data_IF_652524679400
#
_entry.id   IF_652524679400
#
_cell.length_a   1.000
_cell.length_b   1.000
_cell.length_c   1.000
_cell.angle_alpha   90.00
_cell.angle_beta   90.00
_cell.angle_gamma   90.00
#
_symmetry.space_group_name_H-M   'P 1'
#
loop_
_entity.id
_entity.type
_entity.pdbx_description
1 polymer ?
#
# COMPACT_ATOMS: atom_id res chain seq x y z
N UNK A 1 -9.87 -77.65 -21.96
CA UNK A 1 -8.89 -77.24 -22.56
C UNK A 1 -8.82 -76.01 -21.93
N UNK A 2 -8.15 -75.45 -21.35
CA UNK A 2 -8.13 -73.95 -20.97
C UNK A 2 -9.06 -73.11 -21.34
N UNK A 3 -9.24 -72.15 -19.96
CA UNK A 3 -9.90 -70.24 -20.93
C UNK A 3 -9.06 -69.83 -20.59
N UNK A 4 -9.37 -68.95 -21.97
CA UNK A 4 -8.65 -67.61 -22.92
C UNK A 4 -9.13 -66.41 -21.49
N UNK A 5 -8.59 -65.89 -21.00
CA UNK A 5 -9.12 -64.35 -20.01
C UNK A 5 -8.69 -63.26 -20.89
N UNK A 6 -9.33 -62.27 -21.48
CA UNK A 6 -8.72 -61.33 -22.13
C UNK A 6 -8.57 -60.26 -21.11
N UNK A 7 -6.91 -59.79 -21.51
CA UNK A 7 -6.10 -59.36 -20.80
C UNK A 7 -7.05 -57.80 -21.12
N UNK A 8 -7.73 -57.37 -20.23
CA UNK A 8 -8.08 -55.72 -20.17
C UNK A 8 -6.85 -55.04 -20.18
N UNK A 9 -6.20 -54.19 -21.39
CA UNK A 9 -5.50 -52.87 -20.89
C UNK A 9 -6.10 -51.62 -20.13
N UNK A 10 -5.71 -51.76 -18.63
CA UNK A 10 -6.11 -50.28 -18.44
C UNK A 10 -5.06 -49.22 -18.95
N UNK A 11 -5.56 -48.18 -20.09
CA UNK A 11 -5.06 -47.34 -20.09
C UNK A 11 -5.17 -46.68 -18.87
N UNK A 12 -3.63 -46.54 -18.42
CA UNK A 12 -3.45 -45.50 -17.18
C UNK A 12 -3.42 -44.18 -18.15
N UNK A 13 -4.10 -42.94 -17.91
CA UNK A 13 -4.38 -41.91 -18.47
C UNK A 13 -3.83 -41.05 -16.73
N UNK A 14 -2.27 -41.17 -17.20
CA UNK A 14 -1.09 -40.17 -16.50
C UNK A 14 -1.47 -38.77 -16.97
N UNK A 15 -2.29 -37.71 -16.06
CA UNK A 15 -2.04 -36.86 -16.40
C UNK A 15 -0.59 -36.23 -15.66
N UNK A 16 0.14 -35.45 -16.86
CA UNK A 16 1.44 -35.10 -16.68
C UNK A 16 1.22 -34.53 -15.57
N UNK A 17 2.16 -34.02 -14.57
CA UNK A 17 1.94 -33.75 -13.21
C UNK A 17 2.34 -31.92 -13.22
N UNK A 18 1.07 -31.11 -12.72
CA UNK A 18 0.81 -29.66 -12.47
C UNK A 18 1.61 -29.11 -11.64
N UNK A 19 1.39 -27.51 -11.63
CA UNK A 19 1.68 -27.03 -10.70
C UNK A 19 0.24 -25.78 -11.08
N UNK A 20 -0.37 -25.85 -10.24
CA UNK A 20 -1.13 -25.20 -10.14
C UNK A 20 -1.95 -23.97 -9.03
N UNK A 21 -2.45 -22.93 -9.25
CA UNK A 21 -2.45 -21.92 -8.63
C UNK A 21 -3.36 -20.83 -8.71
N UNK A 22 -3.62 -19.75 -7.90
CA UNK A 22 -4.64 -18.77 -8.56
C UNK A 22 -4.34 -17.28 -8.18
N UNK A 23 -4.34 -16.32 -9.11
CA UNK A 23 -4.61 -14.97 -9.18
C UNK A 23 -5.45 -14.22 -8.55
N UNK A 24 -5.46 -13.67 -7.60
CA UNK A 24 -6.82 -12.57 -7.22
C UNK A 24 -6.30 -11.40 -6.45
N UNK A 25 -6.94 -10.01 -6.67
CA UNK A 25 -6.60 -9.00 -6.43
C UNK A 25 -6.35 -9.03 -4.94
N UNK A 26 -5.92 -7.70 -4.01
CA UNK A 26 -5.58 -7.90 -2.50
C UNK A 26 -7.57 -7.54 -1.70
N UNK A 27 -8.17 -7.76 -2.68
CA UNK A 27 -9.77 -8.00 -1.79
C UNK A 27 -10.30 -9.47 -2.16
N UNK A 28 -9.45 -10.25 -2.68
CA UNK A 28 -9.53 -11.60 -3.38
C UNK A 28 -10.57 -11.91 -3.88
N UNK A 29 -10.54 -10.71 -4.81
CA UNK A 29 -11.68 -11.26 -6.22
C UNK A 29 -10.73 -11.56 -7.46
N UNK A 30 -11.04 -12.72 -8.02
CA UNK A 30 -10.58 -13.54 -9.06
C UNK A 30 -9.84 -12.85 -9.80
N UNK A 31 -8.43 -12.56 -10.18
CA UNK A 31 -7.93 -11.75 -11.27
C UNK A 31 -7.74 -12.73 -13.30
N UNK A 32 -8.94 -12.34 -13.99
CA UNK A 32 -8.98 -13.48 -15.36
C UNK A 32 -7.51 -12.73 -15.99
N UNK A 33 -7.07 -13.09 -16.89
CA UNK A 33 -6.49 -12.61 -17.86
C UNK A 33 -4.58 -12.23 -17.62
N UNK A 34 -4.46 -12.48 -16.90
CA UNK A 34 -3.51 -12.74 -16.14
C UNK A 34 -1.94 -13.23 -16.75
N UNK A 35 -1.05 -12.96 -17.13
CA UNK A 35 0.31 -13.58 -17.73
C UNK A 35 0.65 -14.04 -16.63
N UNK A 36 0.74 -15.67 -16.19
CA UNK A 36 1.41 -16.20 -14.97
C UNK A 36 3.06 -16.93 -16.00
N UNK A 37 4.53 -16.37 -15.76
CA UNK A 37 5.80 -16.79 -16.54
C UNK A 37 6.28 -17.59 -15.33
N UNK A 38 6.95 -19.34 -15.86
CA UNK A 38 8.29 -19.24 -15.22
C UNK A 38 9.53 -18.45 -16.16
N UNK A 39 9.93 -17.84 -15.38
CA UNK A 39 11.12 -16.99 -15.40
C UNK A 39 12.55 -18.15 -16.45
N UNK A 40 12.80 -17.95 -17.30
CA UNK A 40 14.07 -19.26 -17.71
C UNK A 40 13.55 -19.92 -18.29
N UNK A 41 12.37 -20.78 -18.51
CA UNK A 41 11.57 -21.94 -18.91
C UNK A 41 11.24 -21.59 -20.29
N UNK A 42 11.28 -22.15 -21.58
CA UNK A 42 10.39 -21.87 -22.28
C UNK A 42 9.33 -22.54 -22.79
N UNK A 43 8.24 -22.03 -23.07
CA UNK A 43 6.99 -22.14 -22.93
C UNK A 43 6.16 -22.46 -22.03
N UNK A 44 6.81 -21.73 -20.82
CA UNK A 44 5.90 -22.27 -19.35
C UNK A 44 5.30 -20.71 -18.97
N UNK A 45 4.55 -19.92 -20.45
CA UNK A 45 4.13 -19.01 -20.02
C UNK A 45 2.11 -19.40 -20.37
N UNK A 46 1.09 -19.05 -19.99
CA UNK A 46 -0.26 -19.45 -19.47
C UNK A 46 -1.14 -18.07 -18.95
N UNK A 47 -2.13 -17.87 -19.23
CA UNK A 47 -3.05 -16.49 -18.53
C UNK A 47 -4.31 -17.44 -17.49
N UNK A 48 -4.53 -16.88 -16.52
CA UNK A 48 -5.29 -17.30 -15.82
C UNK A 48 -6.84 -17.45 -16.65
N UNK A 49 -7.34 -18.33 -15.99
CA UNK A 49 -8.73 -18.31 -16.49
C UNK A 49 -10.02 -17.14 -15.49
N UNK A 50 -11.36 -17.23 -15.96
CA UNK A 50 -12.43 -16.52 -15.16
C UNK A 50 -12.31 -16.86 -13.73
N UNK A 51 -11.60 -17.60 -13.03
CA UNK A 51 -11.46 -18.22 -11.90
C UNK A 51 -10.51 -17.61 -11.08
N UNK A 52 -9.65 -17.24 -12.11
CA UNK A 52 -8.11 -16.14 -11.72
C UNK A 52 -7.24 -17.77 -11.57
N UNK A 53 -7.20 -18.79 -12.06
CA UNK A 53 -6.92 -20.32 -11.97
C UNK A 53 -5.47 -20.05 -13.12
N UNK A 54 -4.02 -20.50 -12.77
CA UNK A 54 -3.57 -21.22 -13.86
C UNK A 54 -2.61 -22.82 -13.21
N UNK A 55 -2.46 -22.66 -14.86
CA UNK A 55 -1.83 -24.22 -14.82
C UNK A 55 -0.50 -24.01 -15.40
N UNK A 56 0.40 -24.58 -14.62
CA UNK A 56 1.65 -24.77 -15.33
C UNK A 56 2.57 -25.57 -15.39
N UNK A 57 3.43 -26.45 -16.27
CA UNK A 57 3.98 -27.69 -16.29
C UNK A 57 5.19 -27.48 -14.87
N UNK A 58 4.73 -29.00 -14.30
CA UNK A 58 5.59 -29.47 -12.62
C UNK A 58 7.46 -29.09 -13.04
N UNK A 59 8.01 -28.25 -12.67
CA UNK A 59 9.72 -27.87 -13.19
C UNK A 59 9.63 -28.24 -11.33
N UNK A 60 11.23 -29.39 -10.97
CA UNK A 60 11.14 -29.39 -9.89
C UNK A 60 12.35 -28.34 -9.62
N UNK A 61 12.80 -28.12 -8.31
CA UNK A 61 13.47 -27.28 -7.92
C UNK A 61 13.14 -25.32 -8.06
N UNK A 62 14.32 -24.59 -7.66
CA UNK A 62 14.09 -23.68 -7.30
C UNK A 62 13.42 -22.85 -8.74
N UNK A 63 12.47 -21.97 -8.75
CA UNK A 63 11.48 -21.63 -10.08
C UNK A 63 11.48 -20.32 -9.66
N UNK A 64 11.37 -18.82 -10.31
CA UNK A 64 10.87 -17.58 -10.37
C UNK A 64 9.76 -17.37 -11.23
N UNK A 65 8.69 -17.22 -10.82
CA UNK A 65 7.63 -16.72 -11.96
C UNK A 65 7.50 -15.37 -11.21
N UNK A 66 6.43 -14.91 -12.86
CA UNK A 66 6.60 -13.57 -13.09
C UNK A 66 5.06 -13.46 -13.24
N UNK A 67 4.37 -12.43 -12.90
CA UNK A 67 2.69 -12.23 -12.79
C UNK A 67 2.28 -10.76 -13.07
N UNK A 68 1.54 -10.61 -14.47
CA UNK A 68 1.24 -9.64 -14.51
C UNK A 68 0.21 -9.39 -15.50
N UNK A 69 -0.52 -8.30 -15.40
CA UNK A 69 -1.72 -7.83 -16.29
C UNK A 69 -1.89 -6.66 -16.35
N UNK A 70 -2.05 -5.84 -17.88
CA UNK A 70 -1.99 -4.20 -17.49
C UNK A 70 -3.10 -4.19 -16.62
N UNK A 71 -3.04 -2.60 -16.39
CA UNK A 71 -3.88 -2.09 -15.25
C UNK A 71 -3.49 -2.67 -13.75
N UNK A 72 -3.03 -3.69 -13.20
CA UNK A 72 -2.46 -3.94 -11.82
C UNK A 72 -1.02 -3.94 -11.64
N UNK A 73 -0.21 -4.25 -10.35
CA UNK A 73 1.49 -3.65 -10.04
C UNK A 73 1.60 -5.14 -10.83
N UNK A 74 2.92 -5.40 -11.24
CA UNK A 74 3.51 -6.40 -11.45
C UNK A 74 4.44 -6.96 -9.76
N UNK A 75 4.60 -8.16 -10.10
CA UNK A 75 4.96 -8.75 -8.94
C UNK A 75 5.55 -10.27 -9.47
N UNK A 76 6.57 -10.34 -9.29
CA UNK A 76 7.59 -11.87 -9.36
C UNK A 76 8.09 -12.40 -7.68
N UNK A 77 7.69 -13.98 -7.62
CA UNK A 77 8.42 -14.55 -6.24
C UNK A 77 9.21 -15.30 -7.00
N UNK A 78 10.03 -15.95 -6.19
CA UNK A 78 10.44 -17.19 -5.97
C UNK A 78 10.34 -18.61 -4.85
N UNK A 79 9.75 -19.71 -5.50
CA UNK A 79 9.40 -20.54 -5.01
C UNK A 79 10.75 -22.42 -5.38
N UNK A 80 10.35 -23.14 -4.23
CA UNK A 80 10.88 -24.70 -4.70
C UNK A 80 9.50 -25.43 -4.92
N UNK A 81 9.84 -26.22 -6.04
CA UNK A 81 9.03 -26.77 -6.85
C UNK A 81 9.70 -28.19 -6.06
N UNK A 82 8.91 -29.04 -5.13
CA UNK A 82 9.15 -29.94 -4.70
C UNK A 82 8.64 -31.35 -6.11
N UNK A 83 9.34 -32.64 -5.64
CA UNK A 83 8.94 -33.68 -6.53
C UNK A 83 7.45 -34.37 -6.07
N UNK A 84 7.20 -33.78 -5.21
CA UNK A 84 5.90 -34.48 -4.23
C UNK A 84 4.62 -34.19 -5.28
N UNK A 85 3.98 -34.28 -5.83
CA UNK A 85 2.73 -34.14 -6.65
C UNK A 85 1.56 -34.10 -6.64
N UNK A 86 2.10 -33.58 -5.15
CA UNK A 86 0.34 -32.88 -4.27
C UNK A 86 0.84 -31.38 -4.00
N UNK A 87 2.01 -30.90 -4.08
CA UNK A 87 2.35 -29.49 -3.50
C UNK A 87 1.05 -28.11 -4.89
N UNK A 88 0.36 -27.80 -4.27
CA UNK A 88 -0.41 -26.71 -4.63
C UNK A 88 0.54 -25.28 -4.72
N UNK A 89 0.36 -25.14 -5.97
CA UNK A 89 1.18 -23.88 -6.60
C UNK A 89 0.11 -22.22 -5.51
N UNK A 90 1.15 -21.45 -5.28
CA UNK A 90 0.54 -20.11 -4.74
C UNK A 90 -0.29 -19.45 -4.72
N UNK A 91 -1.49 -18.73 -4.08
CA UNK A 91 -1.98 -17.91 -4.55
C UNK A 91 -1.00 -16.58 -4.41
N UNK A 92 -1.54 -15.89 -5.63
CA UNK A 92 -0.76 -13.94 -5.94
C UNK A 92 -1.83 -13.36 -5.32
N UNK A 93 -1.34 -12.25 -4.64
CA UNK A 93 -2.74 -10.80 -4.62
C UNK A 93 -2.13 -9.96 -5.12
N UNK A 94 -2.48 -9.05 -6.49
CA UNK A 94 -2.27 -8.32 -7.19
C UNK A 94 -2.82 -6.79 -6.83
N UNK A 95 -2.00 -5.91 -6.68
CA UNK A 95 -2.75 -4.77 -6.31
C UNK A 95 -3.07 -4.07 -7.48
N UNK A 96 -4.35 -3.22 -7.55
CA UNK A 96 -4.67 -2.72 -8.80
C UNK A 96 -3.99 -1.06 -8.84
N UNK A 97 -3.31 -0.90 -10.08
CA UNK A 97 -2.64 0.20 -10.67
C UNK A 97 -3.61 1.34 -10.29
N UNK A 98 -3.14 2.52 -9.94
CA UNK A 98 -3.68 3.61 -9.72
C UNK A 98 -3.68 4.20 -11.03
N UNK A 99 -4.45 5.29 -11.13
CA UNK A 99 -4.06 6.17 -12.75
C UNK A 99 -3.36 7.10 -12.67
N UNK A 100 -3.81 8.61 -11.27
CA UNK A 100 -3.55 9.16 -10.52
C UNK A 100 -2.55 8.86 -9.72
N UNK A 101 -1.28 10.15 -9.54
CA UNK A 101 -0.35 10.02 -7.88
C UNK A 101 -0.97 10.55 -7.21
N UNK A 102 -0.54 9.65 -6.22
CA UNK A 102 -1.20 9.81 -4.81
C UNK A 102 -0.98 8.75 -3.49
N UNK A 103 -1.63 9.29 -2.57
CA UNK A 103 -1.78 8.15 -1.34
C UNK A 103 -3.39 7.44 -1.57
N UNK A 104 -3.17 6.31 -1.66
CA UNK A 104 -4.77 4.95 -1.95
C UNK A 104 -4.83 4.29 -0.05
N UNK A 105 -5.67 4.94 0.25
CA UNK A 105 -6.19 3.64 1.75
C UNK A 105 -6.19 2.44 0.96
N UNK A 106 -6.10 1.43 1.60
CA UNK A 106 -6.51 0.08 0.47
C UNK A 106 -7.90 -0.47 2.19
N UNK A 107 -9.29 0.37 1.69
CA UNK A 107 -10.53 0.26 2.52
C UNK A 107 -10.71 -1.41 1.84
N UNK A 108 -11.79 -2.24 2.55
CA UNK A 108 -12.66 -3.15 2.72
C UNK A 108 -12.44 -3.97 1.53
N UNK A 109 -13.07 -2.98 0.04
CA UNK A 109 -13.51 -3.35 -1.47
C UNK A 109 -13.02 -2.83 -2.61
N UNK A 110 -12.15 -1.33 -1.99
CA UNK A 110 -11.64 -0.48 -3.08
C UNK A 110 -10.71 -0.01 -2.53
N UNK A 111 -9.87 0.98 -3.41
CA UNK A 111 -8.88 2.13 -2.70
C UNK A 111 -10.15 3.52 -2.17
N UNK A 112 -9.73 4.32 -1.30
CA UNK A 112 -9.71 5.37 -0.72
C UNK A 112 -9.02 6.36 -1.51
N UNK A 113 -9.06 7.14 -2.15
CA UNK A 113 -7.78 8.36 -2.45
C UNK A 113 -7.70 9.30 -1.59
N UNK A 114 -6.78 9.61 -0.75
CA UNK A 114 -6.84 10.80 0.40
C UNK A 114 -6.40 12.49 -0.56
N UNK A 115 -7.29 13.34 -0.34
CA UNK A 115 -7.46 14.28 -0.22
C UNK A 115 -6.05 15.30 0.10
N UNK A 116 -5.17 15.86 -0.60
CA UNK A 116 -4.51 16.86 0.00
C UNK A 116 -5.15 17.75 0.27
N UNK A 117 -4.72 18.42 1.72
CA UNK A 117 -5.38 19.67 2.38
C UNK A 117 -3.77 20.40 2.62
N UNK A 118 -4.31 22.05 2.29
CA UNK A 118 -2.94 22.93 3.41
C UNK A 118 -2.95 23.06 4.85
N UNK A 119 -1.63 22.78 4.81
CA UNK A 119 -1.39 23.11 6.45
C UNK A 119 -1.14 24.91 6.41
N UNK A 120 -1.64 25.26 7.18
CA UNK A 120 -1.94 26.38 7.51
C UNK A 120 -0.88 26.11 9.02
N UNK A 121 -0.41 28.10 9.36
CA UNK A 121 0.18 28.54 10.31
C UNK A 121 -0.75 29.47 11.14
N UNK A 122 -0.98 28.96 12.56
CA UNK A 122 -1.96 30.63 13.17
C UNK A 122 -0.62 30.70 14.84
N UNK A 123 -0.16 31.84 14.37
CA UNK A 123 0.26 32.06 15.78
C UNK A 123 1.33 33.39 15.46
N UNK A 124 2.64 33.45 16.45
CA UNK A 124 3.33 34.30 15.89
C UNK A 124 5.03 33.71 16.12
N UNK A 125 5.98 34.82 16.24
CA UNK A 125 7.29 34.67 16.20
C UNK A 125 7.94 33.47 17.36
N UNK A 126 6.74 33.69 18.89
CA UNK A 126 6.79 33.33 19.69
C UNK A 126 6.42 31.44 20.16
N UNK A 127 5.69 31.63 19.50
CA UNK A 127 4.39 30.42 19.51
C UNK A 127 3.56 30.40 18.34
N UNK A 128 3.85 29.26 17.45
CA UNK A 128 2.67 29.17 16.24
C UNK A 128 2.49 27.55 16.06
N UNK A 129 1.52 27.17 15.48
CA UNK A 129 0.29 26.00 15.14
C UNK A 129 0.39 25.76 14.09
N UNK A 130 1.10 24.40 13.63
CA UNK A 130 0.95 24.22 12.05
C UNK A 130 -0.16 23.08 12.22
N UNK A 131 -1.06 23.28 11.08
CA UNK A 131 -2.08 22.15 10.72
C UNK A 131 -2.86 22.13 10.11
N UNK A 132 -3.84 21.60 10.22
CA UNK A 132 -4.92 21.37 9.31
C UNK A 132 -6.39 22.02 9.37
N UNK A 133 -6.99 22.63 8.68
CA UNK A 133 -8.50 23.17 9.29
C UNK A 133 -9.69 21.70 9.06
N UNK A 134 -9.33 20.76 8.82
CA UNK A 134 -9.90 19.71 8.47
C UNK A 134 -9.43 18.18 8.18
N UNK A 135 -10.27 17.19 8.96
CA UNK A 135 -9.36 16.01 8.79
C UNK A 135 -9.52 14.86 8.00
N UNK A 136 -10.24 15.65 6.94
CA UNK A 136 -10.49 14.99 5.40
C UNK A 136 -11.53 14.30 5.48
N UNK A 137 -11.69 13.79 4.07
CA UNK A 137 -13.10 13.23 3.99
C UNK A 137 -13.02 11.40 4.15
N UNK A 138 -11.45 10.98 3.78
CA UNK A 138 -11.41 9.32 4.35
C UNK A 138 -11.76 8.67 5.64
N UNK A 139 -12.47 8.38 5.39
CA UNK A 139 -12.31 7.23 6.74
C UNK A 139 -11.94 5.62 6.36
N UNK A 140 -11.31 5.01 7.66
CA UNK A 140 -10.56 3.73 7.26
C UNK A 140 -11.05 2.69 8.64
N UNK A 141 -11.69 1.65 8.41
CA UNK A 141 -11.43 0.97 10.05
C UNK A 141 -10.42 0.27 10.04
N UNK A 142 -10.17 -0.38 11.84
CA UNK A 142 -8.65 -1.03 12.13
C UNK A 142 -7.57 -0.41 12.53
N UNK A 143 -7.43 -1.43 12.91
CA UNK A 143 -5.97 -1.16 14.10
C UNK A 143 -4.47 -1.16 13.11
N UNK A 144 -4.51 -1.14 11.57
CA UNK A 144 -3.41 -1.16 10.92
C UNK A 144 -3.85 -0.48 9.54
N UNK A 145 -2.56 0.10 9.16
CA UNK A 145 -3.08 1.32 8.37
C UNK A 145 -2.50 0.43 6.76
N UNK A 146 -2.75 0.15 5.65
CA UNK A 146 -2.05 0.23 4.64
C UNK A 146 -2.36 1.16 3.66
N UNK A 147 -1.57 1.58 2.76
CA UNK A 147 -1.77 2.62 1.83
C UNK A 147 -0.73 2.40 0.45
N UNK A 148 -1.38 2.41 -0.14
CA UNK A 148 -1.04 2.07 -2.04
C UNK A 148 -0.34 3.88 -1.86
N UNK A 149 0.78 4.29 -2.25
CA UNK A 149 1.36 5.39 -2.73
C UNK A 149 1.47 5.23 -3.90
N UNK A 150 1.13 5.83 -5.17
CA UNK A 150 1.24 5.66 -6.41
C UNK A 150 2.51 6.91 -6.82
N UNK A 151 3.24 7.37 -7.36
CA UNK A 151 4.30 7.76 -7.69
C UNK A 151 5.77 8.18 -8.76
N UNK A 152 5.78 8.58 -9.97
CA UNK A 152 6.48 8.73 -10.29
C UNK A 152 8.21 8.96 -9.80
N UNK A 153 7.89 9.21 -8.73
CA UNK A 153 9.11 9.40 -7.69
C UNK A 153 9.87 7.98 -7.52
N UNK A 154 11.42 8.09 -7.02
CA UNK A 154 12.38 6.83 -7.03
C UNK A 154 12.39 6.96 -5.69
N UNK A 155 12.85 5.51 -5.22
CA UNK A 155 12.80 5.44 -3.97
C UNK A 155 13.83 6.24 -3.04
N UNK A 156 14.92 6.01 -3.97
CA UNK A 156 16.13 7.22 -3.28
C UNK A 156 15.21 8.71 -3.03
N UNK A 157 14.63 9.15 -3.75
CA UNK A 157 13.78 10.43 -3.74
C UNK A 157 12.48 10.33 -2.70
N UNK A 158 11.71 9.29 -2.95
CA UNK A 158 11.00 9.34 -1.86
C UNK A 158 11.18 9.47 -0.17
N UNK A 159 13.02 8.52 0.06
CA UNK A 159 13.33 8.61 1.41
C UNK A 159 13.57 10.01 1.72
N UNK A 160 13.79 11.07 0.46
CA UNK A 160 14.19 12.50 0.76
C UNK A 160 13.44 13.12 1.25
N UNK A 161 12.03 12.64 1.01
CA UNK A 161 11.23 13.95 1.03
C UNK A 161 10.59 14.08 2.83
N UNK A 162 11.37 12.39 3.24
CA UNK A 162 11.12 12.85 4.65
C UNK A 162 10.16 12.61 4.90
N UNK A 163 8.89 11.70 4.56
CA UNK A 163 7.69 11.51 4.50
C UNK A 163 7.39 10.63 6.05
N UNK A 164 6.44 11.15 6.83
CA UNK A 164 5.95 11.10 8.16
C UNK A 164 4.30 10.97 8.37
N UNK A 165 3.90 10.49 9.20
CA UNK A 165 2.44 9.80 9.51
C UNK A 165 2.20 10.10 10.93
N UNK A 166 1.69 11.53 11.27
CA UNK A 166 1.21 11.73 12.41
C UNK A 166 0.32 11.65 12.36
N UNK A 167 -0.35 11.03 14.24
CA UNK A 167 -2.10 11.43 14.71
C UNK A 167 -1.95 12.86 15.03
N UNK A 168 -2.83 12.94 14.92
CA UNK A 168 -3.54 14.82 15.31
C UNK A 168 -4.47 14.89 16.12
N UNK A 169 -4.78 15.78 16.68
CA UNK A 169 -5.47 16.27 17.89
C UNK A 169 -6.08 17.85 17.10
N UNK A 170 -7.11 18.36 17.30
CA UNK A 170 -7.94 19.24 17.27
C UNK A 170 -8.09 20.52 18.15
N UNK A 171 -7.37 21.16 18.13
CA UNK A 171 -7.33 22.59 18.99
C UNK A 171 -8.17 23.80 18.70
N UNK A 172 -9.22 23.93 19.64
CA UNK A 172 -9.70 25.26 19.06
C UNK A 172 -9.33 26.78 19.83
N UNK A 173 -8.70 26.73 20.87
CA UNK A 173 -7.95 27.81 20.95
C UNK A 173 -6.73 27.43 22.16
N UNK A 174 -5.74 28.45 21.81
CA UNK A 174 -4.41 28.14 22.58
C UNK A 174 -4.21 29.42 23.22
N UNK A 175 -3.49 29.59 24.34
CA UNK A 175 -2.96 31.11 24.89
C UNK A 175 -1.68 30.88 24.26
N UNK A 176 -1.37 32.47 22.93
CA UNK A 176 -0.12 32.70 22.75
C UNK A 176 0.87 33.79 23.26
N UNK A 177 1.90 33.71 23.87
CA UNK A 177 2.86 34.77 23.83
C UNK A 177 2.77 36.08 23.57
N UNK A 178 2.87 37.42 23.64
CA UNK A 178 2.84 38.25 23.66
C UNK A 178 4.26 39.31 23.33
N UNK A 179 4.65 40.37 23.43
CA UNK A 179 5.75 40.78 23.40
C UNK A 179 6.54 41.29 24.20
N UNK A 180 5.04 41.86 25.34
CA UNK A 180 5.37 42.00 27.09
C UNK A 180 4.83 41.50 27.95
N UNK A 181 5.14 39.63 27.40
CA UNK A 181 4.67 38.40 28.42
C UNK A 181 3.48 38.32 28.98
N UNK A 182 2.54 39.20 28.27
CA UNK A 182 0.90 38.62 28.49
C UNK A 182 0.63 37.24 27.77
N UNK A 183 -0.22 36.81 28.21
CA UNK A 183 -0.56 35.39 27.03
C UNK A 183 -2.51 36.33 26.20
N UNK A 184 -2.94 36.07 25.12
CA UNK A 184 -3.82 35.77 24.97
C UNK A 184 -4.39 34.86 24.43
N UNK A 185 -5.56 34.50 24.30
CA UNK A 185 -6.14 33.14 23.89
C UNK A 185 -6.57 33.50 22.31
N UNK A 186 -5.82 32.77 21.42
CA UNK A 186 -6.06 32.99 20.14
C UNK A 186 -6.96 31.72 19.52
N UNK A 187 -7.63 31.83 18.70
CA UNK A 187 -8.43 30.86 18.23
C UNK A 187 -7.74 30.23 16.76
N UNK A 188 -7.45 28.78 17.63
CA UNK A 188 -6.30 28.09 16.17
C UNK A 188 -6.92 27.85 15.38
N UNK A 189 -8.22 26.57 15.82
CA UNK A 189 -8.88 25.76 15.00
C UNK A 189 -8.70 24.74 14.07
N UNK A 190 -7.38 23.97 14.53
CA UNK A 190 -6.26 23.36 13.47
C UNK A 190 -6.37 22.01 14.37
N UNK A 191 -6.57 21.17 13.36
CA UNK A 191 -5.55 19.64 13.19
C UNK A 191 -4.53 19.76 13.61
N UNK A 192 -3.41 19.72 14.44
CA UNK A 192 -1.96 19.89 14.97
C UNK A 192 -1.21 18.83 15.10
N UNK A 193 -0.12 18.36 14.80
CA UNK A 193 0.59 17.24 15.21
C UNK A 193 1.06 16.91 16.54
N UNK A 194 0.15 15.59 17.22
CA UNK A 194 -0.06 15.29 18.40
C UNK A 194 1.48 14.17 19.00
N UNK A 195 1.78 13.05 18.05
CA UNK A 195 2.32 12.20 18.14
C UNK A 195 2.76 11.18 16.56
N UNK A 196 4.47 11.35 15.96
CA UNK A 196 4.08 10.32 15.42
C UNK A 196 3.79 9.39 14.64
N UNK A 197 3.80 8.54 14.00
CA UNK A 197 3.60 7.15 13.92
C UNK A 197 4.35 6.24 13.07
N UNK A 198 5.16 5.43 13.33
CA UNK A 198 6.42 4.64 12.54
C UNK A 198 5.19 4.19 11.19
N UNK A 199 6.26 4.16 9.88
CA UNK A 199 5.98 3.66 8.94
C UNK A 199 7.09 2.58 8.38
N UNK A 200 6.52 1.63 7.63
CA UNK A 200 7.32 1.07 6.82
C UNK A 200 6.92 1.38 5.48
N UNK A 201 7.97 1.97 4.53
CA UNK A 201 7.51 1.54 2.81
C UNK A 201 8.37 0.77 2.02
N UNK A 202 6.94 0.10 1.46
CA UNK A 202 7.71 -1.10 0.68
C UNK A 202 7.33 -0.92 -1.37
N UNK A 203 8.44 -1.22 -1.74
CA UNK A 203 8.30 -1.29 -3.35
C UNK A 203 7.38 -2.18 -3.99
N UNK A 204 6.20 -2.22 -4.29
CA UNK A 204 5.30 -3.75 -5.04
C UNK A 204 5.88 -4.06 -6.23
N UNK A 205 7.23 -4.07 -6.25
CA UNK A 205 7.89 -4.47 -7.90
C UNK A 205 7.88 -4.02 -8.72
N UNK A 206 7.02 -2.42 -8.64
CA UNK A 206 7.70 -1.54 -9.82
C UNK A 206 8.33 -0.53 -9.38
N UNK A 207 8.30 0.28 -10.29
CA UNK A 207 9.31 1.87 -9.75
C UNK A 207 8.48 2.75 -9.29
N UNK A 208 7.14 2.78 -9.37
CA UNK A 208 6.27 4.14 -9.38
C UNK A 208 4.58 3.46 -8.11
N UNK A 209 5.31 2.69 -7.75
CA UNK A 209 4.02 1.95 -6.44
C UNK A 209 4.61 1.37 -5.35
N UNK A 210 4.46 2.16 -4.00
CA UNK A 210 4.92 1.32 -2.77
C UNK A 210 4.09 1.60 -1.61
N UNK A 211 3.73 0.36 -1.00
CA UNK A 211 3.20 -0.09 -0.16
C UNK A 211 3.73 0.64 1.25
N UNK A 212 2.88 1.19 1.89
CA UNK A 212 3.39 2.12 3.13
C UNK A 212 2.02 1.20 3.93
N UNK A 213 3.40 0.95 5.30
CA UNK A 213 2.29 0.53 6.16
C UNK A 213 2.80 0.39 7.18
N UNK A 214 1.76 1.12 8.65
CA UNK A 214 2.23 1.13 10.54
C UNK A 214 2.73 -0.17 10.61
N UNK A 215 3.58 0.27 11.55
CA UNK A 215 4.60 -0.84 12.46
C UNK A 215 3.68 -0.98 13.54
N UNK A 216 3.06 0.03 13.87
CA UNK A 216 2.15 -0.42 15.12
C UNK A 216 0.82 -0.10 15.09
N UNK A 217 0.14 -0.83 16.16
CA UNK A 217 -1.22 -0.50 16.16
C UNK A 217 -2.07 1.13 16.21
N UNK A 218 -2.96 1.55 15.42
CA UNK A 218 -3.64 2.81 15.77
C UNK A 218 -4.48 2.68 16.34
N UNK A 219 -4.31 3.67 16.89
CA UNK A 219 -5.45 4.22 17.96
C UNK A 219 -6.80 4.93 17.05
N UNK A 220 -8.13 4.78 17.31
CA UNK A 220 -9.19 5.95 16.83
C UNK A 220 -8.48 6.93 17.01
N UNK A 221 -8.85 7.35 15.69
CA UNK A 221 -8.62 9.29 15.68
C UNK A 221 -8.11 9.82 14.66
N UNK A 222 -7.75 11.07 14.14
CA UNK A 222 -7.14 11.38 12.74
C UNK A 222 -5.48 11.47 12.81
N UNK A 223 -5.33 11.10 11.57
CA UNK A 223 -3.59 11.13 10.91
C UNK A 223 -3.89 12.15 9.91
N UNK A 224 -2.39 12.22 9.80
CA UNK A 224 -2.18 12.73 8.36
C UNK A 224 -0.98 12.38 8.09
N UNK A 225 -0.39 11.73 6.73
CA UNK A 225 0.22 11.98 6.04
C UNK A 225 1.03 13.14 5.39
N UNK A 226 2.52 13.60 5.79
CA UNK A 226 3.16 15.14 5.18
C UNK A 226 4.40 14.86 4.75
N UNK A 227 5.20 15.66 4.78
CA UNK A 227 6.64 15.59 3.86
C UNK A 227 7.19 16.88 4.49
N UNK A 228 8.87 16.84 4.83
CA UNK A 228 9.17 18.23 4.79
C UNK A 228 8.83 18.77 6.22
N UNK A 229 8.61 17.71 7.26
CA UNK A 229 8.09 18.00 8.58
C UNK A 229 6.90 19.08 8.57
N UNK A 230 5.75 19.71 7.90
CA UNK A 230 4.61 20.47 7.40
C UNK A 230 4.33 20.69 8.88
N UNK A 231 3.72 19.61 9.59
CA UNK A 231 3.50 19.58 10.77
C UNK A 231 4.01 19.48 11.82
N UNK A 232 5.26 19.68 11.75
CA UNK A 232 6.55 19.64 12.87
C UNK A 232 7.71 20.36 12.74
N UNK A 233 7.38 21.60 11.84
CA UNK A 233 8.60 22.64 11.59
C UNK A 233 9.30 23.08 12.70
N UNK A 234 10.51 22.91 12.50
CA UNK A 234 11.75 23.24 13.28
C UNK A 234 10.91 24.97 13.82
N UNK A 235 10.84 25.52 13.46
CA UNK A 235 10.61 26.74 13.39
C UNK A 235 9.81 27.32 12.49
N UNK A 236 8.92 28.85 12.50
CA UNK A 236 8.36 29.52 11.38
C UNK A 236 8.87 29.95 10.45
N UNK A 237 9.77 30.52 10.25
CA UNK A 237 10.89 30.60 9.22
C UNK A 237 11.12 29.49 8.63
N UNK A 238 11.50 28.22 8.83
CA UNK A 238 11.46 26.79 8.09
C UNK A 238 10.35 26.61 7.52
N UNK A 239 9.02 26.47 8.03
CA UNK A 239 7.97 26.34 7.21
C UNK A 239 7.65 27.46 6.39
N UNK A 240 8.01 28.45 6.31
CA UNK A 240 7.40 29.87 5.98
C UNK A 240 8.46 29.72 4.39
N UNK A 241 9.64 29.40 4.32
CA UNK A 241 10.52 28.89 3.08
C UNK A 241 9.91 27.57 2.31
N UNK A 242 9.24 26.94 2.67
CA UNK A 242 8.06 26.32 1.69
C UNK A 242 7.11 26.66 1.04
N UNK A 243 7.57 26.51 -0.55
CA UNK A 243 6.71 27.16 -1.06
C UNK A 243 4.67 26.94 -0.24
N UNK A 244 3.87 27.84 -0.55
CA UNK A 244 2.32 27.63 -0.27
C UNK A 244 1.64 25.98 -0.62
N UNK A 245 2.33 25.75 -2.61
CA UNK A 245 1.47 24.88 -2.92
C UNK A 245 2.22 23.33 -2.95
N UNK A 246 3.01 23.75 -2.00
CA UNK A 246 3.92 22.29 -1.55
C UNK A 246 3.83 22.29 -0.06
N UNK A 247 2.73 23.12 0.78
CA UNK A 247 2.44 22.84 2.37
C UNK A 247 0.80 21.99 2.07
N UNK A 248 1.22 20.75 1.48
CA UNK A 248 0.30 19.85 1.71
C UNK A 248 0.23 18.74 2.28
N UNK A 249 -0.60 18.36 3.48
CA UNK A 249 -0.66 16.77 4.00
C UNK A 249 -2.10 16.51 3.44
N UNK A 250 -1.82 15.02 3.60
CA UNK A 250 -3.22 14.11 3.51
C UNK A 250 -4.07 13.60 4.54
N UNK A 251 -4.79 13.88 5.45
CA UNK A 251 -5.62 13.60 6.18
C UNK A 251 -6.45 12.49 6.08
N UNK A 252 -6.60 11.72 6.96
CA UNK A 252 -7.38 10.31 7.32
C UNK A 252 -8.15 10.54 8.64
N UNK A 253 -9.34 9.82 8.65
CA UNK A 253 -9.49 9.53 10.49
C UNK A 253 -9.50 7.71 9.95
N UNK A 254 -9.52 7.35 11.60
CA UNK A 254 -9.29 5.80 11.55
C UNK A 254 -10.77 5.63 12.77
N UNK A 255 -11.12 4.41 12.69
CA UNK A 255 -12.14 3.61 13.13
C UNK A 255 -11.95 2.56 13.89
N UNK A 256 -11.71 2.31 15.39
CA UNK A 256 -11.83 0.66 15.70
C UNK A 256 -13.02 0.32 16.12
#
# INVERSE_FOLDING_TARGET
MRPYLPLLFLAACGTDPTFEGQVVDIWNQPVADVTVMMVGVANQRRRTDASGYYILDRIVGEQELKIGRKGYVQTHQTFDILEDGTQQGPTFKLYKKPVDDGFYVVGPTDYLMLDGKSVTSVGNALESFHGLVSAGDVETEGSKLSVLFHTDLKMDQLMRLDMELHQTKYINEAPIPGPLGSQTMASIQLFVSEKEIPIEIKPLGSRTDYLITTTVPLESGTYAFHTQKLLTPKDDESFSKIPEALRIAFPLTVRN
#
